data_IF_415344498180
#
_entry.id   IF_415344498180
#
_cell.length_a   1.000
_cell.length_b   1.000
_cell.length_c   1.000
_cell.angle_alpha   90.00
_cell.angle_beta   90.00
_cell.angle_gamma   90.00
#
_symmetry.space_group_name_H-M   'P 1'
#
loop_
_entity.id
_entity.type
_entity.pdbx_description
1 polymer ?
#
# COMPACT_ATOMS: atom_id res chain seq x y z
N UNK A 1 19.28 -14.03 -23.20
CA UNK A 1 18.03 -14.22 -22.74
C UNK A 1 17.67 -15.60 -23.04
N UNK A 2 16.68 -15.95 -21.56
CA UNK A 2 15.78 -16.60 -21.98
C UNK A 2 14.56 -16.41 -21.99
N UNK A 3 14.10 -16.85 -23.02
CA UNK A 3 12.60 -16.95 -23.63
C UNK A 3 11.27 -17.93 -22.82
N UNK A 4 10.56 -17.43 -22.35
CA UNK A 4 9.58 -18.33 -21.12
C UNK A 4 8.09 -18.28 -22.31
N UNK A 5 7.54 -19.46 -22.99
CA UNK A 5 6.64 -19.21 -23.64
C UNK A 5 5.46 -19.89 -22.62
N UNK A 6 4.75 -19.36 -21.84
CA UNK A 6 3.31 -19.91 -21.37
C UNK A 6 2.07 -20.34 -22.42
N UNK A 7 2.04 -21.46 -21.97
CA UNK A 7 1.20 -22.15 -23.54
C UNK A 7 -0.11 -22.57 -22.81
N UNK A 8 -0.99 -22.72 -23.27
CA UNK A 8 -2.77 -22.70 -22.70
C UNK A 8 -2.92 -21.71 -21.35
N UNK A 9 -2.72 -20.51 -21.97
CA UNK A 9 -2.78 -19.76 -20.74
C UNK A 9 -4.74 -19.33 -20.23
N UNK A 10 -5.28 -19.96 -19.21
CA UNK A 10 -6.58 -19.68 -19.05
C UNK A 10 -7.14 -18.27 -19.86
N UNK A 11 -8.23 -18.25 -19.87
CA UNK A 11 -9.02 -17.40 -20.70
C UNK A 11 -9.12 -15.93 -19.45
N UNK A 12 -9.55 -16.58 -18.22
CA UNK A 12 -9.63 -15.56 -17.09
C UNK A 12 -8.56 -15.20 -16.67
N UNK A 13 -7.53 -15.91 -16.59
CA UNK A 13 -5.84 -15.80 -16.12
C UNK A 13 -5.85 -14.77 -16.85
N UNK A 14 -5.64 -14.35 -18.63
CA UNK A 14 -5.29 -13.79 -19.53
C UNK A 14 -5.82 -12.45 -19.17
N UNK A 15 -7.33 -12.46 -19.02
CA UNK A 15 -7.55 -11.08 -18.52
C UNK A 15 -7.55 -10.30 -17.24
N UNK A 16 -7.08 -11.21 -16.10
CA UNK A 16 -6.58 -11.04 -14.67
C UNK A 16 -5.27 -10.00 -14.84
N UNK A 17 -4.63 -10.72 -15.88
CA UNK A 17 -3.25 -10.27 -16.40
C UNK A 17 -3.32 -8.96 -17.00
N UNK A 18 -4.47 -8.90 -18.08
CA UNK A 18 -4.38 -7.30 -18.58
C UNK A 18 -4.74 -6.62 -17.61
N UNK A 19 -6.08 -6.83 -16.60
CA UNK A 19 -6.62 -5.84 -15.49
C UNK A 19 -5.18 -5.39 -14.68
N UNK A 20 -4.10 -6.55 -14.42
CA UNK A 20 -3.06 -5.82 -13.48
C UNK A 20 -1.92 -5.16 -13.97
N UNK A 21 -1.85 -5.12 -15.40
CA UNK A 21 -0.80 -4.48 -16.04
C UNK A 21 -1.82 -3.36 -16.78
N UNK A 22 -2.79 -2.27 -16.71
CA UNK A 22 -3.57 -1.41 -16.89
C UNK A 22 -3.23 -0.65 -14.95
N UNK A 23 -3.79 -1.72 -14.13
CA UNK A 23 -3.66 -1.32 -12.73
C UNK A 23 -2.10 -0.69 -12.69
N UNK A 24 -0.98 -1.09 -12.84
CA UNK A 24 -0.15 -0.98 -12.49
C UNK A 24 0.99 0.14 -13.69
N UNK A 25 -0.26 0.34 -14.94
CA UNK A 25 0.66 1.36 -15.64
C UNK A 25 2.08 0.66 -16.73
N UNK A 26 2.52 -0.57 -16.30
CA UNK A 26 3.89 -1.78 -16.70
C UNK A 26 3.16 -2.01 -18.19
N UNK A 27 4.53 -2.48 -18.68
CA UNK A 27 4.46 -3.54 -19.61
C UNK A 27 4.41 -4.91 -18.81
N UNK A 28 3.39 -5.79 -19.97
CA UNK A 28 2.85 -7.10 -19.81
C UNK A 28 4.13 -8.02 -18.95
N UNK A 29 5.40 -7.98 -19.46
CA UNK A 29 6.50 -8.45 -19.19
C UNK A 29 6.75 -8.07 -18.01
N UNK A 30 6.87 -6.87 -17.60
CA UNK A 30 6.88 -6.32 -15.94
C UNK A 30 6.09 -6.94 -15.31
N UNK A 31 5.00 -6.50 -15.62
CA UNK A 31 3.62 -6.92 -14.68
C UNK A 31 4.25 -8.72 -14.31
N UNK A 32 4.44 -9.61 -15.55
CA UNK A 32 4.46 -11.24 -14.85
C UNK A 32 5.43 -11.53 -14.30
N UNK A 33 6.59 -10.52 -14.61
CA UNK A 33 8.13 -10.30 -13.74
C UNK A 33 7.50 -10.27 -12.08
N UNK A 34 6.58 -9.35 -11.76
CA UNK A 34 6.78 -8.97 -10.58
C UNK A 34 5.51 -9.95 -9.64
N UNK A 35 4.32 -10.02 -10.74
CA UNK A 35 3.67 -11.48 -9.93
C UNK A 35 4.85 -12.92 -9.04
N UNK A 36 5.54 -13.05 -10.82
CA UNK A 36 6.53 -14.28 -10.31
C UNK A 36 7.24 -14.10 -9.06
N UNK A 37 8.29 -12.75 -9.43
CA UNK A 37 8.60 -12.49 -8.10
C UNK A 37 8.10 -12.38 -6.68
N UNK A 38 6.67 -12.01 -6.47
CA UNK A 38 5.86 -11.98 -5.48
C UNK A 38 5.89 -13.32 -4.88
N UNK A 39 5.04 -14.44 -6.03
CA UNK A 39 4.42 -16.18 -5.77
C UNK A 39 6.11 -16.57 -5.66
N UNK A 40 7.32 -16.38 -6.20
CA UNK A 40 8.23 -17.09 -5.40
C UNK A 40 9.21 -16.51 -4.69
N UNK A 41 8.80 -15.22 -3.74
CA UNK A 41 9.28 -14.85 -2.14
C UNK A 41 10.47 -14.24 -3.02
N UNK A 42 10.62 -13.74 -4.00
CA UNK A 42 11.93 -13.36 -4.67
C UNK A 42 11.97 -11.69 -3.96
N UNK A 43 10.75 -11.26 -3.84
CA UNK A 43 10.39 -9.78 -3.30
C UNK A 43 10.93 -10.05 -1.53
N UNK A 44 12.38 -10.27 -1.70
CA UNK A 44 12.83 -9.63 -0.04
C UNK A 44 13.45 -8.20 -0.46
N UNK A 45 12.74 -7.33 0.91
CA UNK A 45 12.58 -6.05 1.14
C UNK A 45 11.81 -4.79 0.38
N UNK A 46 10.52 -5.30 -0.07
CA UNK A 46 9.51 -4.41 -0.46
C UNK A 46 8.27 -4.44 0.76
N UNK A 47 8.20 -3.48 1.77
CA UNK A 47 7.28 -3.75 2.18
C UNK A 47 6.04 -3.52 1.54
N UNK A 48 4.99 -4.46 2.02
CA UNK A 48 3.47 -4.43 1.16
C UNK A 48 3.35 -2.63 1.55
N UNK A 49 2.86 -2.06 0.16
CA UNK A 49 2.45 -1.00 -0.28
C UNK A 49 1.18 -0.86 -0.31
N UNK A 50 0.18 -0.73 -0.05
CA UNK A 50 -1.46 -0.42 -0.51
C UNK A 50 -1.40 0.73 -1.22
N UNK A 51 -0.38 1.69 -0.72
CA UNK A 51 -0.34 3.37 -2.28
C UNK A 51 -0.57 4.13 -1.25
N UNK A 52 -1.18 3.75 -0.05
CA UNK A 52 -2.10 4.86 0.63
C UNK A 52 -1.01 5.55 1.89
N UNK A 53 0.44 5.15 1.81
CA UNK A 53 1.37 6.05 2.15
C UNK A 53 1.86 7.05 2.03
N UNK A 54 1.69 7.30 0.77
CA UNK A 54 1.88 8.60 0.15
C UNK A 54 0.94 9.66 0.81
N UNK A 55 -0.30 8.98 1.10
CA UNK A 55 -1.42 10.14 1.62
C UNK A 55 -1.35 10.02 3.61
N UNK A 56 -0.37 9.22 3.75
CA UNK A 56 -0.10 8.66 5.19
C UNK A 56 0.99 10.30 5.32
N UNK A 57 0.63 11.58 5.84
CA UNK A 57 0.53 12.69 5.99
C UNK A 57 1.15 12.56 7.33
N UNK A 58 2.18 13.05 7.85
CA UNK A 58 3.12 13.24 9.45
C UNK A 58 2.55 14.60 9.77
N UNK A 59 2.60 14.78 11.17
CA UNK A 59 2.20 16.08 11.57
C UNK A 59 3.96 16.28 12.10
N UNK A 60 3.95 17.95 11.54
CA UNK A 60 5.15 18.84 12.13
C UNK A 60 4.94 19.10 13.19
N UNK A 61 6.55 19.08 14.14
CA UNK A 61 6.76 19.15 15.81
C UNK A 61 5.53 20.62 16.13
N UNK A 62 5.48 21.22 15.24
CA UNK A 62 4.68 22.64 14.97
C UNK A 62 2.94 22.15 15.50
N UNK A 63 2.14 21.83 14.59
CA UNK A 63 1.08 20.98 14.74
C UNK A 63 0.90 19.98 15.36
N UNK A 64 2.24 19.69 15.93
CA UNK A 64 1.55 18.62 17.05
C UNK A 64 1.43 19.22 18.37
N UNK A 65 2.16 20.40 18.43
CA UNK A 65 2.41 21.04 19.76
C UNK A 65 1.04 22.05 19.84
N UNK A 66 0.59 22.18 18.74
CA UNK A 66 -0.79 22.91 18.07
C UNK A 66 -1.71 22.26 18.64
N UNK A 67 -2.14 21.18 18.31
CA UNK A 67 -3.07 20.23 18.83
C UNK A 67 -2.95 20.15 20.34
N UNK A 68 -1.81 19.51 20.71
CA UNK A 68 -1.71 18.95 22.23
C UNK A 68 -2.18 20.50 22.92
N UNK A 69 -1.96 21.51 23.17
CA UNK A 69 -2.09 22.95 23.79
C UNK A 69 -3.73 22.67 23.46
N UNK A 70 -4.18 22.70 22.26
CA UNK A 70 -5.79 23.16 21.82
C UNK A 70 -6.49 22.11 22.43
N UNK A 71 -6.28 20.76 22.82
CA UNK A 71 -7.05 19.73 23.08
C UNK A 71 -6.54 19.39 24.86
N UNK A 72 -5.80 20.41 25.18
CA UNK A 72 -5.61 19.91 26.92
C UNK A 72 -6.46 19.57 27.86
N UNK A 73 -7.87 20.45 27.60
CA UNK A 73 -8.84 20.49 28.52
C UNK A 73 -10.02 19.23 28.13
N UNK A 74 -9.63 18.94 26.76
CA UNK A 74 -10.29 17.38 27.00
C UNK A 74 -10.13 15.82 27.93
N UNK A 75 -8.37 16.47 28.67
CA UNK A 75 -7.81 15.46 29.35
C UNK A 75 -7.93 15.68 30.09
N UNK A 76 -8.85 16.74 31.26
CA UNK A 76 -9.03 17.54 32.46
C UNK A 76 -9.94 16.21 32.89
N UNK A 77 -10.15 16.05 33.70
CA UNK A 77 -11.27 15.16 34.46
C UNK A 77 -12.52 15.92 35.27
N UNK A 78 -13.94 16.16 34.70
CA UNK A 78 -14.28 16.71 35.42
C UNK A 78 -15.22 16.19 36.36
N UNK A 79 -14.32 15.82 37.76
CA UNK A 79 -14.82 15.73 39.21
C UNK A 79 -16.35 15.70 39.13
N UNK A 80 -17.18 16.61 38.87
CA UNK A 80 -18.51 16.57 39.26
C UNK A 80 -19.74 15.53 37.97
N UNK A 81 -18.75 15.44 37.20
CA UNK A 81 -19.75 14.42 35.70
C UNK A 81 -18.95 12.99 36.23
N UNK A 82 -18.10 13.12 37.37
CA UNK A 82 -18.09 11.45 37.25
C UNK A 82 -18.48 11.18 38.92
N UNK A 83 -19.47 11.46 39.95
CA UNK A 83 -20.43 11.76 40.55
C UNK A 83 -21.46 10.57 40.29
#
# INVERSE_FOLDING_TARGET
MRHLTVRNLAPDLAKALEREKKRGGRSLNSTIQTLLRRALGLEHGKKFSNGLAKYAGGWSEAEFQEFERNTAFLRQVDEDMWK
#
